data_IF_942973982575
#
_entry.id   IF_942973982575
#
_cell.length_a   1.000
_cell.length_b   1.000
_cell.length_c   1.000
_cell.angle_alpha   90.00
_cell.angle_beta   90.00
_cell.angle_gamma   90.00
#
_symmetry.space_group_name_H-M   'P 1'
#
loop_
_entity.id
_entity.type
_entity.pdbx_description
1 polymer ?
#
# COMPACT_ATOMS: atom_id res chain seq x y z
N UNK A 1 -19.45 42.15 4.48
CA UNK A 1 -19.74 40.72 4.95
C UNK A 1 -20.40 39.62 3.95
N UNK A 2 -20.50 39.04 2.71
CA UNK A 2 -20.67 38.21 1.88
C UNK A 2 -21.20 37.10 2.58
N UNK A 3 -21.95 36.07 2.83
CA UNK A 3 -22.67 35.13 2.75
C UNK A 3 -22.06 34.17 2.16
N UNK A 4 -21.18 33.26 1.66
CA UNK A 4 -20.76 32.10 0.66
C UNK A 4 -22.22 31.25 1.02
N UNK A 5 -22.92 30.86 -0.23
CA UNK A 5 -23.96 30.00 -0.04
C UNK A 5 -23.23 28.81 -0.34
N UNK A 6 -23.06 27.83 0.37
CA UNK A 6 -22.38 26.26 0.07
C UNK A 6 -24.01 25.30 0.09
N UNK A 7 -23.72 25.09 -1.30
CA UNK A 7 -24.81 23.92 -1.90
C UNK A 7 -24.66 22.72 -0.96
N UNK A 8 -25.62 22.18 -0.37
CA UNK A 8 -25.39 20.91 0.03
C UNK A 8 -25.27 19.78 -1.02
N UNK A 9 -24.17 19.41 -1.24
CA UNK A 9 -23.75 18.16 -1.91
C UNK A 9 -24.82 16.87 -1.61
N UNK A 10 -26.10 16.58 -2.31
CA UNK A 10 -27.29 15.91 -2.13
C UNK A 10 -26.46 14.40 -1.49
N UNK A 11 -26.91 13.88 -0.32
CA UNK A 11 -26.43 13.37 0.43
C UNK A 11 -26.67 11.60 -0.63
N UNK A 12 -26.13 11.32 -1.09
CA UNK A 12 -26.19 10.10 -2.00
C UNK A 12 -26.14 8.56 -1.03
N UNK A 13 -26.94 8.59 -0.78
CA UNK A 13 -27.63 7.33 0.23
C UNK A 13 -25.80 6.16 0.12
N UNK A 14 -25.66 5.72 1.50
CA UNK A 14 -24.72 5.23 1.21
C UNK A 14 -25.48 3.36 0.93
N UNK A 15 -25.34 2.84 -0.03
CA UNK A 15 -25.56 1.93 -0.56
C UNK A 15 -23.98 0.92 0.52
N UNK A 16 -24.99 0.28 1.64
CA UNK A 16 -23.90 -0.44 2.42
C UNK A 16 -23.12 -1.40 1.05
N UNK A 17 -21.95 -1.79 1.62
CA UNK A 17 -20.89 -2.50 1.41
C UNK A 17 -21.15 -3.95 1.58
N UNK A 18 -22.33 -4.14 0.34
CA UNK A 18 -22.66 -5.23 0.05
C UNK A 18 -21.60 -6.17 -0.65
N UNK A 19 -21.31 -7.52 0.43
CA UNK A 19 -20.01 -8.00 1.05
C UNK A 19 -20.35 -9.36 -0.11
N UNK A 20 -20.48 -9.14 -1.35
CA UNK A 20 -20.82 -10.53 -2.00
C UNK A 20 -19.28 -11.25 -2.53
N UNK A 21 -19.84 -12.80 -2.77
CA UNK A 21 -18.25 -12.96 -2.93
C UNK A 21 -17.93 -12.87 -4.39
N UNK A 22 -16.80 -12.61 -4.57
CA UNK A 22 -15.85 -12.53 -5.28
C UNK A 22 -16.85 -13.29 -6.58
N UNK A 23 -17.48 -13.27 -7.53
CA UNK A 23 -17.23 -13.71 -9.32
C UNK A 23 -16.27 -14.54 -9.32
N UNK A 24 -16.19 -15.54 -10.14
CA UNK A 24 -14.91 -15.91 -10.53
C UNK A 24 -14.65 -15.85 -11.91
N UNK A 25 -15.06 -14.34 -12.66
CA UNK A 25 -14.45 -14.57 -14.09
C UNK A 25 -12.87 -14.50 -14.42
N UNK A 26 -12.81 -15.81 -15.46
CA UNK A 26 -11.61 -16.46 -15.93
C UNK A 26 -11.60 -14.69 -16.79
N UNK A 27 -10.34 -13.81 -16.38
CA UNK A 27 -9.99 -13.20 -16.83
C UNK A 27 -8.34 -13.58 -17.32
N UNK A 28 -8.35 -13.30 -18.53
CA UNK A 28 -6.89 -13.89 -19.11
C UNK A 28 -6.17 -12.49 -18.94
N UNK A 29 -5.48 -12.25 -17.59
CA UNK A 29 -4.27 -11.42 -17.50
C UNK A 29 -3.75 -10.92 -18.05
N UNK A 30 -3.95 -9.90 -19.06
CA UNK A 30 -2.59 -9.38 -19.99
C UNK A 30 -1.81 -8.49 -19.54
N UNK A 31 -0.90 -8.97 -19.15
CA UNK A 31 0.27 -7.91 -18.63
C UNK A 31 0.83 -6.69 -19.44
N UNK A 32 0.57 -5.78 -18.99
CA UNK A 32 1.22 -4.44 -19.56
C UNK A 32 2.45 -4.01 -18.93
N UNK A 33 3.72 -4.50 -19.54
CA UNK A 33 4.78 -3.99 -18.74
C UNK A 33 5.35 -3.16 -18.37
N UNK A 34 5.49 -2.45 -17.12
CA UNK A 34 6.20 -1.06 -16.91
C UNK A 34 7.81 -1.13 -16.54
N UNK A 35 8.57 -0.13 -16.78
CA UNK A 35 10.27 -0.42 -16.58
C UNK A 35 10.17 0.47 -15.59
N UNK A 36 10.51 0.56 -14.18
CA UNK A 36 10.60 2.02 -13.27
C UNK A 36 11.68 2.27 -13.37
N UNK A 37 12.41 1.79 -13.79
CA UNK A 37 13.94 2.76 -14.85
C UNK A 37 13.82 3.94 -15.92
N UNK A 38 12.30 3.76 -16.18
CA UNK A 38 12.22 4.49 -17.68
C UNK A 38 12.43 6.02 -16.85
N UNK A 39 11.45 6.10 -15.27
CA UNK A 39 11.13 7.11 -14.61
C UNK A 39 12.16 7.46 -13.56
N UNK A 40 12.72 6.89 -13.26
CA UNK A 40 13.48 6.99 -12.07
C UNK A 40 14.69 8.12 -12.09
N UNK A 41 14.95 8.98 -12.87
CA UNK A 41 15.81 9.95 -13.07
C UNK A 41 15.06 11.47 -12.77
N UNK A 42 13.82 10.87 -13.47
CA UNK A 42 12.32 12.14 -12.81
C UNK A 42 12.55 12.39 -10.79
N UNK A 43 12.13 10.73 -11.24
CA UNK A 43 12.07 10.72 -9.50
C UNK A 43 13.13 10.63 -8.09
N UNK A 44 14.67 10.75 -9.05
CA UNK A 44 15.65 11.19 -8.06
C UNK A 44 15.97 12.47 -8.13
N UNK A 45 16.21 13.44 -9.36
CA UNK A 45 15.61 14.86 -8.90
C UNK A 45 14.69 15.41 -8.34
N UNK A 46 13.03 15.10 -8.11
CA UNK A 46 12.34 15.56 -7.47
C UNK A 46 12.39 15.11 -6.02
N UNK A 47 12.93 13.85 -5.88
CA UNK A 47 12.76 13.68 -4.55
C UNK A 47 14.13 12.59 -3.89
N UNK A 48 15.77 13.65 -3.67
CA UNK A 48 16.46 13.02 -3.71
C UNK A 48 17.19 12.66 -2.62
N UNK A 49 16.16 13.15 -1.12
CA UNK A 49 16.63 12.75 0.04
C UNK A 49 16.10 11.45 0.14
N UNK A 50 15.06 10.94 -0.04
CA UNK A 50 14.77 9.47 -0.24
C UNK A 50 15.16 9.11 -1.04
N UNK A 51 16.18 8.91 -2.15
CA UNK A 51 16.95 8.32 -2.81
C UNK A 51 18.46 8.03 -1.92
N UNK A 52 18.82 9.44 -0.93
CA UNK A 52 19.69 8.98 -0.27
C UNK A 52 19.40 8.06 0.89
N UNK A 53 18.18 8.23 1.27
CA UNK A 53 17.60 7.31 2.48
C UNK A 53 17.82 5.54 2.11
N UNK A 54 17.17 5.66 1.04
CA UNK A 54 17.30 3.86 -0.06
C UNK A 54 18.69 3.76 0.10
N UNK A 55 19.53 4.76 -0.05
CA UNK A 55 20.53 3.72 -0.17
C UNK A 55 21.42 3.21 0.73
N UNK A 56 21.19 4.19 2.47
CA UNK A 56 21.53 3.72 3.42
C UNK A 56 21.16 2.70 3.65
N UNK A 57 19.47 2.27 3.52
CA UNK A 57 18.84 0.99 4.29
C UNK A 57 18.94 -0.73 3.07
N UNK A 58 19.87 -0.12 1.86
CA UNK A 58 20.38 -1.07 0.79
C UNK A 58 19.26 -1.37 -0.36
N UNK A 59 18.59 -0.61 -0.65
CA UNK A 59 17.90 -0.32 -1.38
C UNK A 59 18.02 0.50 -2.58
N UNK A 60 18.20 0.03 -3.46
CA UNK A 60 18.17 0.96 -4.80
C UNK A 60 17.56 0.12 -6.13
N UNK A 61 16.88 1.08 -7.14
CA UNK A 61 16.37 0.03 -8.22
C UNK A 61 17.17 -0.48 -9.67
N UNK A 62 18.36 -0.29 -9.44
CA UNK A 62 19.16 -0.53 -10.45
C UNK A 62 20.77 -1.26 -9.79
N UNK A 63 20.83 -1.36 -8.84
CA UNK A 63 21.97 -1.75 -8.36
C UNK A 63 21.74 -2.69 -6.68
N UNK A 64 22.63 -3.91 -6.45
CA UNK A 64 22.89 -4.01 -4.95
C UNK A 64 23.48 -3.55 -4.51
N UNK A 65 22.89 -2.57 -3.33
CA UNK A 65 24.17 -2.23 -2.08
C UNK A 65 24.53 -2.59 -0.78
N UNK A 66 25.21 -2.71 -0.25
CA UNK A 66 25.71 -3.47 0.75
C UNK A 66 25.20 -2.56 2.11
N UNK A 67 24.85 -3.54 2.76
CA UNK A 67 23.90 -2.33 3.88
C UNK A 67 24.09 -3.27 5.42
N UNK A 68 24.48 -2.27 6.64
CA UNK A 68 24.33 -3.10 7.94
C UNK A 68 23.51 -3.95 8.59
N UNK A 69 23.30 -5.49 8.73
CA UNK A 69 22.05 -5.29 9.38
C UNK A 69 22.60 -5.33 10.81
N UNK A 70 21.14 -4.58 11.69
CA UNK A 70 20.83 -3.91 12.55
C UNK A 70 21.25 -5.21 13.88
N UNK A 71 20.72 -6.58 13.46
CA UNK A 71 20.19 -7.28 14.39
C UNK A 71 21.68 -8.21 14.60
N UNK A 72 22.50 -8.77 13.83
CA UNK A 72 23.61 -9.50 13.51
C UNK A 72 24.98 -8.43 13.43
N UNK A 73 24.94 -7.55 13.36
CA UNK A 73 26.43 -6.74 13.44
C UNK A 73 27.01 -7.06 11.56
N UNK A 74 26.46 -7.52 11.06
CA UNK A 74 27.30 -7.87 9.74
C UNK A 74 27.12 -7.39 8.71
N UNK A 75 27.42 -6.94 7.41
CA UNK A 75 27.07 -6.49 6.09
C UNK A 75 26.31 -7.53 5.42
N UNK A 76 25.49 -7.27 5.10
CA UNK A 76 24.46 -7.85 4.43
C UNK A 76 24.72 -7.56 2.84
N UNK A 77 24.62 -8.27 1.82
CA UNK A 77 25.03 -8.42 0.73
C UNK A 77 23.81 -8.88 -0.34
N UNK A 78 22.22 -8.94 0.43
CA UNK A 78 21.07 -9.38 -0.60
C UNK A 78 20.83 -8.20 -1.78
N UNK A 79 20.67 -8.72 -3.04
CA UNK A 79 20.06 -7.57 -3.51
C UNK A 79 18.43 -7.26 -3.13
N UNK A 80 18.27 -6.50 -2.84
CA UNK A 80 16.85 -5.27 -2.25
C UNK A 80 16.40 -4.52 -3.90
N UNK A 81 17.41 -4.54 -5.22
CA UNK A 81 16.94 -4.19 -6.38
C UNK A 81 15.53 -3.64 -7.17
N UNK A 82 14.52 -5.53 -6.72
CA UNK A 82 13.16 -5.55 -6.84
C UNK A 82 12.11 -4.77 -5.26
N UNK A 83 12.79 -4.45 -3.97
CA UNK A 83 11.82 -3.78 -3.43
C UNK A 83 12.43 -1.92 -3.91
N UNK A 84 13.41 -1.81 -4.50
CA UNK A 84 13.54 -0.49 -5.14
C UNK A 84 12.53 -0.16 -6.40
N UNK A 85 12.71 -1.25 -7.05
CA UNK A 85 12.18 -1.08 -8.93
C UNK A 85 10.01 -0.84 -8.17
N UNK A 86 9.70 -1.76 -7.21
CA UNK A 86 8.28 -1.90 -6.30
C UNK A 86 8.02 -0.44 -5.83
N UNK A 87 9.24 0.19 -4.83
CA UNK A 87 8.77 1.57 -4.85
C UNK A 87 8.54 2.77 -5.57
N UNK A 88 9.58 2.54 -6.55
CA UNK A 88 9.28 3.81 -7.54
C UNK A 88 7.98 3.08 -8.66
N UNK A 89 7.89 1.63 -8.47
CA UNK A 89 6.56 1.63 -9.46
C UNK A 89 5.25 1.97 -8.84
N UNK A 90 5.01 1.91 -7.39
CA UNK A 90 4.09 2.33 -6.61
C UNK A 90 3.93 4.04 -6.35
N UNK A 91 5.37 4.59 -6.85
CA UNK A 91 5.10 6.27 -6.50
C UNK A 91 4.85 6.72 -8.11
N UNK A 92 5.24 6.11 -8.79
CA UNK A 92 4.21 6.12 -10.24
C UNK A 92 2.84 6.02 -9.96
N UNK A 93 2.32 5.05 -9.53
CA UNK A 93 0.78 4.75 -9.82
C UNK A 93 0.62 5.46 -9.00
N UNK A 94 1.05 6.11 -7.27
CA UNK A 94 0.53 7.76 -6.87
C UNK A 94 0.24 8.66 -7.34
N UNK A 95 1.49 9.09 -8.06
CA UNK A 95 1.62 9.83 -8.94
C UNK A 95 0.19 10.17 -9.90
N UNK A 96 -0.07 9.29 -11.21
CA UNK A 96 -1.30 9.38 -12.00
C UNK A 96 -2.23 9.79 -11.18
N UNK A 97 -2.31 8.90 -10.18
CA UNK A 97 -3.55 9.21 -9.30
C UNK A 97 -3.66 10.68 -8.58
N UNK A 98 -2.57 10.79 -8.41
CA UNK A 98 -2.77 12.53 -7.75
C UNK A 98 -2.71 13.67 -8.78
N UNK A 99 -1.95 13.20 -10.18
CA UNK A 99 -2.22 14.44 -10.64
C UNK A 99 -3.52 14.47 -11.53
N UNK A 100 -4.18 13.68 -11.61
CA UNK A 100 -5.73 13.74 -12.00
C UNK A 100 -6.64 14.49 -10.81
N UNK A 101 -5.98 14.73 -9.65
CA UNK A 101 -6.98 14.83 -8.50
C UNK A 101 -6.51 16.33 -8.35
N UNK A 102 -5.23 16.55 -8.57
CA UNK A 102 -4.72 18.12 -8.75
C UNK A 102 -5.42 18.77 -10.07
N UNK A 103 -5.54 17.85 -11.08
CA UNK A 103 -6.74 18.58 -12.05
C UNK A 103 -7.27 18.86 -12.06
N UNK A 104 -8.19 17.99 -11.15
CA UNK A 104 -9.60 17.95 -10.76
C UNK A 104 -10.34 18.95 -9.83
N UNK A 105 -8.60 19.50 -8.93
CA UNK A 105 -9.28 21.08 -8.06
C UNK A 105 -9.76 19.91 -7.19
N UNK A 106 -9.80 18.64 -6.76
CA UNK A 106 -9.84 17.94 -5.52
C UNK A 106 -8.81 17.76 -4.59
N UNK A 107 -7.01 18.36 -4.70
CA UNK A 107 -6.11 18.44 -3.49
C UNK A 107 -5.15 19.00 -4.67
N UNK A 108 -4.48 19.88 -3.53
CA UNK A 108 -3.37 21.36 -3.85
C UNK A 108 -1.98 20.38 -4.42
N UNK A 109 -1.22 21.14 -5.08
CA UNK A 109 0.08 20.48 -5.74
C UNK A 109 0.94 19.93 -4.54
N UNK A 110 1.46 20.54 -3.57
CA UNK A 110 1.58 20.21 -2.06
C UNK A 110 1.30 18.85 -1.38
N UNK A 111 0.11 18.20 -1.88
CA UNK A 111 -0.63 17.10 -1.17
C UNK A 111 -0.03 15.73 -2.16
N UNK A 112 0.25 16.29 -3.49
CA UNK A 112 0.64 15.13 -4.53
C UNK A 112 1.99 14.98 -4.38
N UNK A 113 2.71 16.37 -3.85
CA UNK A 113 4.32 15.43 -3.81
C UNK A 113 4.68 14.88 -2.37
N UNK A 114 3.58 15.07 -1.13
CA UNK A 114 3.64 14.58 -0.10
C UNK A 114 3.10 12.79 -0.47
N UNK A 115 1.85 12.66 -1.13
CA UNK A 115 1.42 11.63 -1.17
C UNK A 115 2.59 10.71 -1.73
N UNK A 116 3.00 11.22 -2.90
CA UNK A 116 4.04 11.07 -3.92
C UNK A 116 5.65 10.35 -3.32
N UNK A 117 5.83 11.33 -2.47
CA UNK A 117 7.38 10.31 -1.05
C UNK A 117 6.93 9.60 -0.44
N UNK A 118 5.88 9.66 -0.27
CA UNK A 118 5.23 8.31 0.90
C UNK A 118 5.21 7.22 -0.02
N UNK A 119 4.17 7.22 -0.80
CA UNK A 119 4.43 5.90 -1.68
C UNK A 119 5.93 5.53 -2.05
N UNK A 120 7.06 6.30 -2.06
CA UNK A 120 8.62 5.62 -2.19
C UNK A 120 8.65 5.10 -1.15
N UNK A 121 8.40 5.30 0.17
CA UNK A 121 9.12 5.13 1.41
C UNK A 121 8.16 4.01 2.15
N UNK A 122 6.90 4.14 1.79
CA UNK A 122 6.46 2.86 2.02
C UNK A 122 7.21 1.33 2.43
N UNK A 123 7.62 0.60 1.67
CA UNK A 123 8.41 -0.48 1.91
C UNK A 123 9.96 -0.53 2.18
N UNK A 124 10.08 0.77 3.07
CA UNK A 124 11.49 1.17 2.98
C UNK A 124 12.27 0.63 4.29
N UNK A 125 11.57 -0.34 5.12
CA UNK A 125 11.66 -1.39 6.67
C UNK A 125 11.99 -2.43 5.59
N UNK A 126 11.59 -2.91 4.37
CA UNK A 126 11.45 -4.77 4.29
C UNK A 126 12.68 -4.99 4.18
N UNK A 127 14.02 -4.71 3.70
CA UNK A 127 15.02 -4.79 4.16
C UNK A 127 15.31 -5.58 5.46
N UNK A 128 15.00 -5.02 6.33
CA UNK A 128 14.82 -4.96 7.88
C UNK A 128 14.21 -5.85 8.20
N UNK A 129 12.99 -6.16 7.92
CA UNK A 129 12.06 -7.41 7.92
C UNK A 129 12.81 -8.67 7.79
N UNK A 130 13.55 -8.35 6.10
CA UNK A 130 14.38 -10.23 5.87
C UNK A 130 15.30 -10.02 6.32
N UNK A 131 16.20 -9.53 7.17
CA UNK A 131 17.56 -9.68 7.91
C UNK A 131 16.72 -10.35 9.54
N UNK A 132 15.66 -9.19 9.86
CA UNK A 132 15.25 -9.96 11.36
C UNK A 132 15.06 -11.31 11.14
N UNK A 133 14.57 -12.31 10.32
CA UNK A 133 13.99 -13.09 9.86
C UNK A 133 15.05 -14.11 9.63
N UNK A 134 16.10 -13.80 8.80
CA UNK A 134 17.43 -14.41 9.08
C UNK A 134 18.34 -14.39 10.61
N UNK A 135 18.29 -13.47 11.31
CA UNK A 135 19.29 -13.35 12.30
C UNK A 135 19.27 -14.31 13.34
N UNK A 136 17.84 -14.79 13.56
CA UNK A 136 17.63 -16.09 14.45
C UNK A 136 18.18 -16.21 15.95
N UNK A 137 17.78 -15.16 16.75
CA UNK A 137 17.83 -15.50 18.49
C UNK A 137 17.55 -14.62 19.11
N UNK A 138 17.71 -15.09 20.54
CA UNK A 138 16.83 -14.89 21.91
C UNK A 138 16.54 -12.93 22.11
N UNK A 139 17.51 -12.51 21.42
CA UNK A 139 17.35 -11.12 21.23
C UNK A 139 16.68 -10.94 19.84
N UNK A 140 16.50 -11.16 19.31
CA UNK A 140 15.91 -10.84 17.93
C UNK A 140 13.79 -10.61 18.25
N UNK A 141 14.06 -9.24 17.99
CA UNK A 141 12.32 -8.65 18.38
C UNK A 141 11.27 -9.90 17.31
N UNK A 142 10.28 -10.46 17.84
CA UNK A 142 9.30 -11.71 17.04
C UNK A 142 8.51 -11.11 16.23
N UNK A 143 8.07 -9.45 16.51
CA UNK A 143 7.49 -8.50 15.32
C UNK A 143 8.54 -7.22 15.28
N UNK A 144 8.10 -7.16 13.44
CA UNK A 144 9.07 -6.12 12.71
C UNK A 144 8.52 -4.86 13.27
N UNK A 145 7.61 -4.44 13.26
CA UNK A 145 6.71 -3.08 13.84
C UNK A 145 6.31 -3.13 15.01
N UNK A 146 7.08 -3.81 16.32
CA UNK A 146 6.89 -3.62 17.16
C UNK A 146 7.55 -2.46 17.56
N UNK A 147 7.99 -1.83 19.14
CA UNK A 147 8.59 -0.86 19.69
C UNK A 147 9.93 -1.35 19.77
N UNK A 148 9.86 -2.24 20.49
CA UNK A 148 11.40 -3.27 20.35
C UNK A 148 12.17 -3.54 19.32
N UNK A 149 11.54 -3.41 18.16
CA UNK A 149 12.06 -3.67 16.78
C UNK A 149 13.09 -2.67 16.23
N UNK A 150 12.11 -1.60 16.75
CA UNK A 150 12.61 0.01 16.71
C UNK A 150 13.37 0.29 17.28
N UNK A 151 13.16 -0.09 18.69
CA UNK A 151 14.51 0.11 19.71
C UNK A 151 16.19 -0.20 19.31
N UNK A 152 16.15 -1.23 17.99
CA UNK A 152 16.91 -1.55 17.75
C UNK A 152 17.85 -0.91 16.75
N UNK A 153 16.89 -0.83 15.87
CA UNK A 153 16.81 0.09 14.37
C UNK A 153 17.41 1.55 14.48
N UNK A 154 16.22 2.41 15.53
CA UNK A 154 16.62 3.96 15.76
C UNK A 154 18.47 4.38 15.91
N UNK A 155 18.82 3.84 17.03
CA UNK A 155 20.25 4.15 16.89
C UNK A 155 21.37 3.84 15.78
N UNK A 156 21.25 3.03 15.04
CA UNK A 156 21.67 2.92 13.71
C UNK A 156 21.71 3.84 12.96
N UNK A 157 20.13 3.62 12.70
CA UNK A 157 19.80 4.99 11.33
C UNK A 157 19.75 6.16 12.07
N UNK A 158 19.87 6.54 12.87
CA UNK A 158 20.49 7.89 13.38
C UNK A 158 22.19 8.31 13.35
N UNK A 159 22.78 7.30 13.66
CA UNK A 159 24.27 7.00 13.53
C UNK A 159 24.65 7.08 11.71
N UNK A 160 23.73 6.60 10.70
CA UNK A 160 23.65 7.00 9.86
C UNK A 160 23.57 8.23 8.96
N UNK A 161 23.08 9.10 9.87
CA UNK A 161 22.83 10.35 9.46
C UNK A 161 20.84 10.83 8.88
N UNK A 162 20.49 9.43 9.07
CA UNK A 162 18.80 9.82 8.87
C UNK A 162 18.28 10.75 10.26
N UNK A 163 17.61 11.36 9.72
CA UNK A 163 16.49 12.36 10.85
C UNK A 163 15.99 11.92 11.45
N UNK A 164 15.74 12.51 12.75
CA UNK A 164 14.90 11.79 13.40
C UNK A 164 13.00 11.75 13.23
N UNK A 165 13.21 12.68 12.18
CA UNK A 165 11.79 12.67 11.68
C UNK A 165 11.31 11.56 10.82
N UNK A 166 12.58 11.38 9.88
CA UNK A 166 12.48 10.01 9.08
C UNK A 166 12.37 8.82 9.72
N UNK A 167 13.28 8.85 10.72
CA UNK A 167 13.73 7.70 11.56
C UNK A 167 11.58 7.33 12.23
N UNK A 168 11.13 8.08 12.45
CA UNK A 168 10.18 8.16 13.16
C UNK A 168 9.17 7.66 11.96
N UNK A 169 9.54 8.09 11.14
CA UNK A 169 8.28 7.33 9.64
C UNK A 169 8.66 6.17 9.38
N UNK A 170 9.56 5.81 9.54
CA UNK A 170 10.00 4.64 9.08
C UNK A 170 9.48 3.28 10.33
N UNK A 171 9.35 3.62 11.24
CA UNK A 171 8.40 3.02 12.61
C UNK A 171 7.00 2.53 11.57
N UNK A 172 6.33 3.59 11.03
CA UNK A 172 4.71 3.52 10.10
C UNK A 172 4.76 3.23 8.82
N UNK A 173 5.68 3.69 8.35
CA UNK A 173 6.09 3.26 7.02
C UNK A 173 5.45 1.91 6.80
N UNK A 174 5.39 0.67 7.00
CA UNK A 174 5.48 -0.39 6.65
C UNK A 174 4.55 -1.06 7.38
N UNK A 175 3.45 -0.27 7.71
CA UNK A 175 1.67 -0.40 8.91
C UNK A 175 0.77 0.34 7.58
N UNK A 176 1.03 1.24 6.71
CA UNK A 176 0.37 1.80 5.73
C UNK A 176 -0.50 1.18 4.43
N UNK A 177 0.45 0.39 4.53
CA UNK A 177 -0.20 -0.84 2.92
C UNK A 177 -0.15 -1.83 3.84
N UNK A 178 -0.85 -3.34 2.74
CA UNK A 178 -1.33 -4.64 3.02
C UNK A 178 -2.28 -4.72 4.19
N UNK A 179 -2.12 -5.99 4.80
CA UNK A 179 -3.36 -6.17 5.58
C UNK A 179 -3.66 -5.41 6.87
N UNK A 180 -2.46 -5.26 7.68
CA UNK A 180 -2.37 -4.51 8.95
C UNK A 180 -3.36 -2.93 8.95
N UNK A 181 -2.97 -2.27 7.69
CA UNK A 181 -3.89 -0.88 7.33
C UNK A 181 -5.33 -1.15 7.45
N UNK A 182 -5.63 -2.15 7.18
CA UNK A 182 -7.25 -2.54 6.68
C UNK A 182 -8.06 -2.24 7.35
N UNK A 183 -7.98 -2.10 8.58
CA UNK A 183 -8.91 -1.83 9.86
C UNK A 183 -9.10 -0.13 9.93
N UNK A 184 -7.97 0.70 9.34
CA UNK A 184 -7.91 2.25 9.51
C UNK A 184 -9.16 2.90 8.41
N UNK A 185 -9.18 1.80 7.42
CA UNK A 185 -9.91 2.21 6.47
C UNK A 185 -11.85 1.67 6.29
N UNK A 186 -12.32 0.68 7.49
CA UNK A 186 -13.35 0.49 7.47
C UNK A 186 -14.09 1.14 8.39
N UNK A 187 -15.43 1.94 7.70
CA UNK A 187 -16.06 2.75 8.81
C UNK A 187 -17.23 1.58 8.99
N UNK A 188 -17.38 2.25 10.11
CA UNK A 188 -18.59 1.53 10.96
C UNK A 188 -19.59 2.56 11.86
N UNK A 189 -21.12 1.84 11.80
CA UNK A 189 -22.23 2.69 11.70
C UNK A 189 -23.16 1.26 12.82
N UNK A 190 -24.24 2.01 13.16
CA UNK A 190 -25.11 1.81 13.60
C UNK A 190 -26.00 -0.46 13.55
N UNK A 191 -25.25 -0.31 11.96
CA UNK A 191 -25.94 -1.96 11.54
C UNK A 191 -24.42 -2.40 10.81
N UNK A 192 -23.44 -2.25 11.51
CA UNK A 192 -22.17 -2.54 10.63
C UNK A 192 -20.80 -1.66 10.06
N UNK A 193 -20.47 -2.29 9.05
CA UNK A 193 -20.09 -2.05 8.16
C UNK A 193 -20.86 -1.04 7.37
N UNK A 194 -20.24 0.66 7.07
CA UNK A 194 -20.65 1.31 6.23
C UNK A 194 -20.49 1.95 5.22
N UNK A 195 -18.84 1.70 4.92
CA UNK A 195 -18.08 2.17 4.00
C UNK A 195 -16.77 2.45 4.43
N UNK A 196 -15.81 3.41 3.79
CA UNK A 196 -14.55 3.59 4.01
C UNK A 196 -14.50 4.93 4.66
N UNK A 197 -13.61 5.27 5.69
CA UNK A 197 -13.35 6.23 6.51
C UNK A 197 -13.09 7.59 5.37
N UNK A 198 -13.90 8.01 5.93
CA UNK A 198 -13.97 9.77 4.73
C UNK A 198 -12.69 10.22 5.07
N UNK A 199 -12.08 11.21 4.30
CA UNK A 199 -10.75 11.70 4.26
C UNK A 199 -9.40 10.51 4.43
N UNK A 200 -8.43 10.99 4.30
CA UNK A 200 -7.44 10.28 4.61
C UNK A 200 -7.33 10.22 3.07
N UNK A 201 -7.26 11.11 2.64
CA UNK A 201 -6.64 10.48 0.63
C UNK A 201 -5.35 10.22 0.63
N UNK A 202 -4.07 10.45 1.01
CA UNK A 202 -3.24 10.25 1.39
C UNK A 202 -2.75 8.62 1.42
N UNK A 203 -3.18 8.10 2.81
CA UNK A 203 -3.20 7.03 2.82
C UNK A 203 -3.98 6.04 1.94
N UNK A 204 -5.17 6.57 1.43
CA UNK A 204 -5.79 5.52 0.76
C UNK A 204 -5.18 5.41 -1.01
N UNK A 205 -4.73 6.22 -1.28
CA UNK A 205 -3.81 6.83 -2.69
C UNK A 205 -2.51 5.85 -2.66
N UNK A 206 -1.65 5.72 -1.15
CA UNK A 206 -0.48 4.90 -1.58
C UNK A 206 -0.81 3.59 -0.87
N UNK A 207 -1.97 3.32 -0.35
CA UNK A 207 -2.75 1.54 0.05
C UNK A 207 -3.01 0.91 -1.49
N UNK A 208 -4.05 1.78 -2.14
CA UNK A 208 -4.28 1.62 -3.36
C UNK A 208 -2.93 1.04 -4.82
N UNK A 209 -2.17 2.09 -4.46
CA UNK A 209 -1.00 2.20 -5.34
C UNK A 209 -0.10 0.96 -5.27
N UNK A 210 -0.01 0.37 -4.04
CA UNK A 210 0.45 -0.70 -3.86
C UNK A 210 -0.24 -1.98 -3.79
N UNK A 211 -1.85 -2.41 -3.41
CA UNK A 211 -2.65 -2.79 -4.16
C UNK A 211 -2.97 -3.28 -5.78
N UNK A 212 -2.13 -2.59 -6.78
CA UNK A 212 -2.14 -2.40 -7.85
C UNK A 212 -0.73 -2.14 -8.31
N UNK A 213 0.07 -2.62 -8.10
CA UNK A 213 1.73 -2.75 -8.33
C UNK A 213 1.93 -4.24 -8.08
N UNK A 214 2.03 -4.91 -9.30
CA UNK A 214 3.04 -6.14 -9.18
C UNK A 214 4.25 -6.21 -9.52
N UNK A 215 5.50 -6.64 -8.88
CA UNK A 215 6.45 -6.68 -9.07
C UNK A 215 7.00 -8.19 -8.60
N UNK A 216 7.91 -8.77 -9.66
CA UNK A 216 8.02 -10.15 -9.48
C UNK A 216 9.16 -10.24 -8.81
N UNK A 217 9.19 -11.16 -7.60
CA UNK A 217 10.43 -11.70 -7.12
C UNK A 217 11.22 -12.13 -8.05
N UNK A 218 12.50 -12.04 -8.59
CA UNK A 218 13.65 -12.90 -9.59
C UNK A 218 13.68 -14.67 -8.73
N UNK A 219 13.11 -15.47 -9.58
CA UNK A 219 13.43 -16.84 -9.01
C UNK A 219 14.39 -17.71 -9.35
N UNK A 220 15.61 -16.81 -9.96
CA UNK A 220 17.20 -17.14 -10.50
C UNK A 220 17.69 -15.97 -10.90
N UNK A 221 18.92 -16.42 -10.16
CA UNK A 221 20.33 -15.29 -10.16
C UNK A 221 19.95 -14.90 -11.63
N UNK A 222 20.17 -13.38 -11.83
CA UNK A 222 19.93 -12.76 -12.99
C UNK A 222 18.68 -12.53 -13.75
N UNK A 223 17.70 -13.29 -13.64
CA UNK A 223 16.49 -12.91 -13.59
C UNK A 223 16.03 -11.20 -13.57
N UNK A 224 16.02 -9.99 -14.00
CA UNK A 224 15.37 -8.73 -14.01
C UNK A 224 13.81 -9.02 -13.20
N UNK A 225 13.53 -8.27 -12.27
CA UNK A 225 12.15 -8.41 -12.21
C UNK A 225 10.88 -7.99 -12.82
N UNK A 226 9.72 -8.15 -13.14
CA UNK A 226 8.88 -7.73 -14.21
C UNK A 226 8.03 -7.33 -13.46
N UNK A 227 7.51 -5.84 -13.84
CA UNK A 227 6.58 -5.33 -13.00
C UNK A 227 5.65 -4.49 -13.85
N UNK A 228 3.88 -4.74 -13.31
CA UNK A 228 2.78 -4.09 -14.21
C UNK A 228 2.18 -3.64 -13.05
N UNK A 229 0.82 -2.55 -13.40
CA UNK A 229 -0.05 -2.27 -12.75
C UNK A 229 -1.33 -3.09 -13.00
N UNK A 230 -1.78 -3.42 -12.53
CA UNK A 230 -3.17 -4.37 -12.35
C UNK A 230 -4.36 -4.04 -11.61
N UNK A 231 -5.35 -4.43 -11.93
CA UNK A 231 -6.45 -4.27 -10.57
C UNK A 231 -6.43 -5.28 -9.37
N UNK A 232 -6.62 -4.85 -7.88
CA UNK A 232 -6.39 -5.63 -7.19
C UNK A 232 -6.44 -6.91 -6.84
N UNK A 233 -7.46 -7.43 -7.70
CA UNK A 233 -8.00 -8.90 -7.71
C UNK A 233 -6.46 -9.49 -8.64
N UNK A 234 -6.35 -8.75 -9.73
CA UNK A 234 -5.34 -9.30 -10.38
C UNK A 234 -3.92 -9.60 -10.23
N UNK A 235 -3.41 -8.45 -9.58
CA UNK A 235 -2.67 -8.66 -8.77
C UNK A 235 -2.25 -9.72 -7.65
N UNK A 236 -3.53 -10.17 -6.73
CA UNK A 236 -3.33 -10.79 -5.95
C UNK A 236 -3.15 -12.38 -6.52
N UNK A 237 -3.80 -12.82 -7.92
CA UNK A 237 -3.38 -13.71 -8.90
C UNK A 237 -2.19 -13.96 -9.16
N UNK A 238 -1.89 -12.32 -9.64
CA UNK A 238 -0.44 -12.52 -10.58
C UNK A 238 0.76 -12.51 -9.30
N UNK A 239 0.58 -12.55 -8.50
CA UNK A 239 1.59 -12.66 -7.42
C UNK A 239 1.75 -14.15 -6.49
N UNK A 240 0.89 -14.38 -6.86
CA UNK A 240 0.42 -15.99 -6.60
C UNK A 240 0.33 -16.02 -4.73
N UNK A 241 -0.56 -15.01 -4.32
CA UNK A 241 -0.66 -14.78 -2.76
C UNK A 241 -1.47 -15.32 -2.18
N UNK A 242 -2.73 -16.08 -2.90
CA UNK A 242 -3.60 -16.91 -2.95
C UNK A 242 -2.68 -18.39 -1.88
N UNK A 243 -1.90 -18.73 -2.87
CA UNK A 243 -0.95 -20.03 -2.39
C UNK A 243 0.18 -19.08 -1.35
N UNK A 244 0.56 -18.29 -1.67
CA UNK A 244 1.86 -17.65 -0.66
C UNK A 244 1.21 -17.38 0.61
N UNK A 245 0.48 -17.10 0.91
CA UNK A 245 -0.54 -16.62 2.15
C UNK A 245 -1.84 -17.36 2.78
N UNK A 246 -1.69 -18.56 2.74
CA UNK A 246 -3.20 -19.30 3.20
C UNK A 246 -3.57 -18.94 4.36
N UNK A 247 -2.91 -18.67 5.49
CA UNK A 247 -3.40 -18.17 7.00
C UNK A 247 -4.07 -16.79 6.19
N UNK A 248 -3.84 -15.83 5.16
CA UNK A 248 -5.29 -14.86 4.41
C UNK A 248 -6.41 -14.80 4.71
N UNK A 249 -6.90 -16.22 3.72
CA UNK A 249 -8.40 -16.79 4.02
C UNK A 249 -8.83 -17.43 5.04
N UNK A 250 -7.95 -17.47 5.93
CA UNK A 250 -8.39 -18.25 7.51
C UNK A 250 -8.76 -16.67 8.49
N UNK A 251 -7.87 -16.25 8.84
CA UNK A 251 -7.29 -14.63 9.58
C UNK A 251 -8.19 -13.69 8.84
N UNK A 252 -8.27 -12.95 9.87
CA UNK A 252 -9.18 -11.38 9.21
C UNK A 252 -9.90 -10.60 10.37
N UNK A 253 -10.58 -9.58 9.96
CA UNK A 253 -10.69 -8.66 11.02
C UNK A 253 -12.55 -9.34 11.42
N UNK A 254 -12.59 -8.70 12.63
CA UNK A 254 -14.06 -8.57 13.25
C UNK A 254 -14.60 -7.68 14.56
N UNK A 255 -15.26 -7.53 14.53
CA UNK A 255 -16.25 -6.49 15.27
C UNK A 255 -16.23 -7.19 16.76
N UNK A 256 -15.75 -6.64 17.65
CA UNK A 256 -16.16 -7.06 19.32
C UNK A 256 -17.63 -6.24 19.85
N UNK A 257 -18.04 -6.61 21.07
CA UNK A 257 -19.12 -6.54 21.80
C UNK A 257 -19.26 -4.78 21.70
N UNK A 258 -17.74 -4.40 22.07
CA UNK A 258 -17.76 -2.57 21.96
C UNK A 258 -17.41 -1.80 20.86
N UNK A 259 -18.03 -2.44 19.91
CA UNK A 259 -18.19 -2.10 18.50
C UNK A 259 -16.98 -1.39 17.85
N UNK A 260 -15.82 -2.26 18.35
CA UNK A 260 -14.21 -2.29 17.93
C UNK A 260 -14.13 -3.08 16.85
N UNK A 261 -13.35 -2.47 15.42
CA UNK A 261 -12.92 -3.49 14.69
C UNK A 261 -11.47 -3.94 15.80
N UNK A 262 -11.36 -5.61 15.58
CA UNK A 262 -10.38 -6.77 16.33
C UNK A 262 -10.12 -7.56 15.09
N UNK A 263 -9.06 -8.44 15.18
CA UNK A 263 -8.30 -9.29 15.00
C UNK A 263 -8.79 -10.33 15.46
N UNK A 264 -8.76 -11.26 13.86
CA UNK A 264 -10.01 -12.59 14.14
C UNK A 264 -8.91 -13.68 13.71
N UNK A 265 -8.34 -14.51 14.03
CA UNK A 265 -7.85 -15.71 14.45
C UNK A 265 -8.23 -16.48 13.24
N UNK A 266 -9.71 -16.95 13.53
CA UNK A 266 -10.44 -18.02 12.33
C UNK A 266 -11.84 -17.10 11.98
N UNK A 267 -12.08 -17.06 11.04
CA UNK A 267 -13.12 -15.80 10.15
C UNK A 267 -14.37 -17.00 10.55
N UNK A 268 -14.05 -18.40 10.22
CA UNK A 268 -15.17 -19.00 10.22
C UNK A 268 -15.57 -20.05 11.16
N UNK A 269 -14.66 -19.26 12.62
CA UNK A 269 -15.10 -19.83 13.69
C UNK A 269 -14.34 -18.45 14.91
N UNK A 270 -15.27 -17.68 14.45
CA UNK A 270 -14.78 -16.24 15.55
C UNK A 270 -14.87 -16.74 17.15
N UNK A 271 -13.97 -16.09 18.00
CA UNK A 271 -14.45 -15.91 19.50
C UNK A 271 -15.88 -15.74 19.96
N UNK A 272 -16.35 -16.22 21.21
CA UNK A 272 -17.52 -16.34 21.69
C UNK A 272 -17.36 -14.07 21.78
N UNK A 273 -18.39 -13.42 21.07
CA UNK A 273 -18.69 -12.41 20.90
C UNK A 273 -18.17 -11.43 20.30
N UNK A 274 -17.58 -11.82 19.09
CA UNK A 274 -17.13 -11.00 18.14
C UNK A 274 -18.04 -11.74 16.34
N UNK A 275 -18.65 -10.66 16.13
CA UNK A 275 -19.04 -10.62 14.83
C UNK A 275 -18.21 -10.63 13.36
N UNK A 276 -17.65 -11.49 12.64
CA UNK A 276 -16.52 -11.03 11.59
C UNK A 276 -17.44 -10.81 10.54
N UNK A 277 -15.86 -9.75 9.67
CA UNK A 277 -16.11 -8.88 8.69
C UNK A 277 -15.52 -9.56 7.18
N UNK A 278 -14.55 -10.74 7.59
CA UNK A 278 -14.47 -11.18 6.48
C UNK A 278 -12.49 -11.82 7.02
N UNK A 279 -12.58 -12.23 5.89
CA UNK A 279 -11.11 -12.92 6.22
C UNK A 279 -9.78 -11.39 5.27
N UNK A 280 -8.70 -11.26 5.30
CA UNK A 280 -7.94 -10.52 4.86
C UNK A 280 -7.93 -10.66 3.66
N UNK A 281 -7.56 -11.63 2.91
CA UNK A 281 -7.60 -12.18 1.24
C UNK A 281 -8.65 -11.07 0.56
N UNK A 282 -9.80 -11.37 1.44
CA UNK A 282 -11.46 -10.61 0.53
C UNK A 282 -11.25 -9.33 0.37
N UNK A 283 -11.17 -8.88 2.45
CA UNK A 283 -11.15 -7.49 3.36
C UNK A 283 -10.15 -6.56 1.64
N UNK A 284 -9.11 -7.14 1.66
CA UNK A 284 -8.27 -6.37 0.79
C UNK A 284 -8.46 -5.49 -0.50
N UNK A 285 -9.07 -6.68 -1.30
CA UNK A 285 -9.46 -6.67 -2.51
C UNK A 285 -10.58 -5.04 -2.43
N UNK A 286 -11.72 -5.92 -1.26
CA UNK A 286 -12.91 -4.77 -0.92
C UNK A 286 -12.81 -3.83 -0.49
N UNK A 287 -11.56 -3.58 -0.16
CA UNK A 287 -11.17 -1.85 0.50
C UNK A 287 -10.47 -0.68 -0.72
N UNK A 288 -9.98 -1.84 -1.08
CA UNK A 288 -9.32 -1.20 -2.38
C UNK A 288 -10.41 -1.06 -3.88
N UNK A 289 -11.08 -1.61 -3.85
CA UNK A 289 -12.39 -1.56 -4.46
C UNK A 289 -13.05 -0.45 -3.96
N UNK A 290 -13.43 -0.06 -2.98
CA UNK A 290 -13.86 0.96 -2.19
C UNK A 290 -13.12 2.11 -2.46
N UNK A 291 -12.00 2.51 -2.04
CA UNK A 291 -11.09 3.53 -2.18
C UNK A 291 -10.85 3.85 -3.76
N UNK A 292 -10.65 2.65 -4.77
CA UNK A 292 -11.05 2.87 -6.42
C UNK A 292 -12.48 3.84 -6.61
N UNK A 293 -13.37 3.49 -6.03
CA UNK A 293 -14.75 3.91 -6.04
C UNK A 293 -14.49 5.64 -5.74
N UNK A 294 -14.21 5.55 -3.89
CA UNK A 294 -13.96 6.86 -4.17
C UNK A 294 -13.16 8.04 -5.11
N UNK A 295 -11.89 7.25 -5.26
CA UNK A 295 -11.18 8.06 -5.98
C UNK A 295 -11.73 8.31 -7.63
N UNK A 296 -12.46 7.25 -8.21
CA UNK A 296 -13.16 7.59 -9.56
C UNK A 296 -14.13 8.72 -9.53
N UNK A 297 -15.06 8.70 -8.36
CA UNK A 297 -16.30 9.69 -7.77
C UNK A 297 -15.47 11.01 -7.89
N UNK A 298 -14.48 11.41 -7.06
CA UNK A 298 -14.05 12.39 -6.76
C UNK A 298 -13.14 12.94 -8.05
N UNK A 299 -12.88 12.19 -9.04
CA UNK A 299 -12.79 12.63 -10.40
C UNK A 299 -14.15 13.00 -11.63
N UNK A 300 -15.14 12.91 -10.49
CA UNK A 300 -16.36 13.10 -11.28
C UNK A 300 -16.65 11.82 -12.29
N UNK A 301 -16.24 10.76 -12.12
CA UNK A 301 -16.59 9.67 -13.02
C UNK A 301 -17.15 8.80 -12.02
N UNK A 302 -18.98 8.48 -12.54
CA UNK A 302 -19.87 7.62 -12.38
C UNK A 302 -20.03 5.97 -13.13
N UNK A 303 -19.61 5.89 -14.22
CA UNK A 303 -20.21 4.98 -15.18
C UNK A 303 -19.10 3.88 -15.49
N UNK A 304 -18.22 3.60 -14.96
CA UNK A 304 -17.10 2.78 -15.62
C UNK A 304 -16.39 1.97 -13.79
N UNK A 305 -16.40 0.79 -14.03
CA UNK A 305 -15.50 -0.12 -13.19
C UNK A 305 -14.58 0.37 -12.52
N UNK A 306 -14.69 0.75 -10.70
CA UNK A 306 -13.58 1.43 -10.40
C UNK A 306 -12.05 1.16 -10.23
N UNK A 307 -12.04 -0.35 -10.46
CA UNK A 307 -10.55 -0.92 -10.06
C UNK A 307 -9.41 -0.30 -11.33
N UNK A 308 -10.82 -1.01 -12.68
CA UNK A 308 -10.21 -1.38 -13.80
C UNK A 308 -9.71 0.61 -14.25
N UNK A 309 -10.83 1.38 -14.29
CA UNK A 309 -10.93 3.16 -14.01
C UNK A 309 -9.27 3.41 -13.69
N UNK A 310 -8.87 3.04 -12.88
CA UNK A 310 -7.85 3.40 -11.69
C UNK A 310 -6.64 3.10 -12.52
N UNK A 311 -6.45 1.74 -13.11
CA UNK A 311 -5.38 1.25 -14.05
C UNK A 311 -5.11 1.64 -14.96
N UNK A 312 -6.14 1.89 -15.54
CA UNK A 312 -6.15 2.55 -16.73
C UNK A 312 -5.53 3.80 -17.15
N UNK A 313 -6.16 5.01 -15.67
CA UNK A 313 -5.92 6.17 -15.44
C UNK A 313 -4.01 5.86 -14.67
N UNK A 314 -3.43 5.07 -14.00
CA UNK A 314 -2.46 4.67 -14.14
C UNK A 314 -1.27 4.38 -15.29
N UNK A 315 -1.98 3.43 -16.33
CA UNK A 315 -1.19 3.16 -17.80
C UNK A 315 -1.66 4.45 -18.66
N UNK A 316 -2.32 5.34 -18.60
CA UNK A 316 -1.97 6.60 -18.99
C UNK A 316 -3.40 6.12 -20.36
N UNK A 317 -4.12 5.23 -20.23
CA UNK A 317 -5.00 4.54 -21.33
C UNK A 317 -5.85 5.36 -21.22
N UNK A 318 -6.67 6.30 -20.27
CA UNK A 318 -7.93 6.56 -20.29
C UNK A 318 -8.10 8.02 -21.43
N UNK A 319 -9.10 7.87 -22.09
CA UNK A 319 -9.47 8.96 -22.75
C UNK A 319 -9.91 10.13 -21.72
N UNK A 320 -9.84 11.37 -22.41
CA UNK A 320 -10.18 12.79 -21.60
C UNK A 320 -11.17 12.41 -21.35
N UNK A 321 -11.82 13.31 -20.13
CA UNK A 321 -12.73 13.09 -19.29
C UNK A 321 -13.17 14.69 -20.05
N UNK A 322 -14.69 14.24 -20.71
CA UNK A 322 -15.27 14.71 -21.47
C UNK A 322 -16.43 15.72 -20.66
#
# INVERSE_FOLDING_TARGET
>A
MREIHLSPLSAVAPEALHLGSPQQEENDITLQLFSPKDVLEDFEARFPKVFELFARVGIHPTKALPVMNPYTGEIETEDFTNIGEHCVAVAYAASKIMEALVQADVVEQSDADYVIERALVHDLNKPYEIMRRKAMGPDVPKEVYSESAYEKLEPLLLEMGISEEMVAYLVTAGKETGHNSLKDFIALGEGGVTGIVEGRIAEKVVHLADDMTFTSTPTKEGQEPVTAFLTPKERIYASGFIEKYLWMWKEGLGVDESGTICEVADVNSPEDGITPLGNYANLQVQVAQAIARELMLNLGVTNRNPAIFIRDLIRGENQPIQ
#
